data_IF_606921109761
#
_entry.id   IF_606921109761
#
_cell.length_a   1.000
_cell.length_b   1.000
_cell.length_c   1.000
_cell.angle_alpha   90.00
_cell.angle_beta   90.00
_cell.angle_gamma   90.00
#
_symmetry.space_group_name_H-M   'P 1'
#
loop_
_entity.id
_entity.type
_entity.pdbx_description
1 polymer ?
#
# COMPACT_ATOMS: atom_id res chain seq x y z
N UNK A 1 -11.34 6.73 -44.03
CA UNK A 1 -11.49 5.36 -43.30
C UNK A 1 -11.34 6.01 -41.80
N UNK A 2 -11.34 7.32 -41.07
CA UNK A 2 -10.66 7.60 -40.05
C UNK A 2 -11.64 7.34 -38.85
N UNK A 3 -11.27 6.49 -37.64
CA UNK A 3 -11.67 6.32 -36.87
C UNK A 3 -10.30 6.45 -35.50
N UNK A 4 -10.30 7.53 -34.57
CA UNK A 4 -9.06 8.03 -33.86
C UNK A 4 -10.61 7.13 -32.71
N UNK A 5 -9.87 6.17 -31.36
CA UNK A 5 -10.99 6.21 -30.64
C UNK A 5 -9.97 7.41 -29.47
N UNK A 6 -10.41 8.57 -28.86
CA UNK A 6 -10.27 9.35 -27.83
C UNK A 6 -11.13 8.71 -26.64
N UNK A 7 -10.54 8.11 -25.66
CA UNK A 7 -11.99 7.91 -25.13
C UNK A 7 -10.86 7.99 -23.38
N UNK A 8 -11.12 9.63 -23.13
CA UNK A 8 -10.78 10.07 -21.44
C UNK A 8 -11.30 9.64 -20.81
N UNK A 9 -10.52 8.82 -19.98
CA UNK A 9 -11.65 8.55 -18.75
C UNK A 9 -10.45 9.72 -17.37
N UNK A 10 -10.50 10.59 -16.95
CA UNK A 10 -10.20 11.64 -16.06
C UNK A 10 -10.09 11.14 -15.11
N UNK A 11 -8.70 9.77 -14.61
CA UNK A 11 -9.04 9.55 -13.11
C UNK A 11 -8.90 10.77 -11.79
N UNK A 12 -10.05 11.59 -11.79
CA UNK A 12 -9.91 12.51 -10.64
C UNK A 12 -9.37 11.45 -9.19
N UNK A 13 -8.37 12.82 -8.72
CA UNK A 13 -7.30 12.22 -8.15
C UNK A 13 -8.41 12.09 -6.82
N UNK A 14 -9.18 10.61 -5.99
CA UNK A 14 -9.88 10.30 -4.91
C UNK A 14 -9.54 11.37 -3.74
N UNK A 15 -10.22 12.33 -3.20
CA UNK A 15 -9.72 13.11 -2.29
C UNK A 15 -9.38 12.03 -0.91
N UNK A 16 -8.18 12.37 -0.45
CA UNK A 16 -8.04 11.41 0.78
C UNK A 16 -9.06 11.65 1.56
N UNK A 17 -9.59 10.68 1.99
CA UNK A 17 -10.73 10.96 3.16
C UNK A 17 -9.91 10.86 3.91
N UNK A 18 -9.64 12.09 4.86
CA UNK A 18 -9.01 12.43 6.19
C UNK A 18 -9.53 11.68 7.19
N UNK A 19 -9.42 10.65 7.30
CA UNK A 19 -9.75 9.69 8.79
C UNK A 19 -9.04 10.13 9.54
N UNK A 20 -9.51 10.84 10.93
CA UNK A 20 -8.88 11.21 11.95
C UNK A 20 -8.47 10.24 12.54
N UNK A 21 -9.27 8.99 12.75
CA UNK A 21 -8.62 7.89 13.61
C UNK A 21 -7.81 7.20 12.43
N UNK A 22 -6.55 6.72 12.64
CA UNK A 22 -5.97 5.71 12.38
C UNK A 22 -6.46 4.31 12.00
N UNK A 23 -6.45 4.04 10.79
CA UNK A 23 -6.80 2.70 11.02
C UNK A 23 -6.13 1.14 11.55
N UNK A 24 -6.32 0.42 12.50
CA UNK A 24 -5.47 -0.22 13.16
C UNK A 24 -6.25 -1.79 13.04
N UNK A 25 -5.03 -2.78 12.40
CA UNK A 25 -5.46 -3.79 11.78
C UNK A 25 -4.35 -4.40 12.41
N UNK A 26 -4.77 -5.75 12.64
CA UNK A 26 -3.88 -7.05 12.92
C UNK A 26 -3.59 -8.25 11.85
N UNK A 27 -2.14 -8.51 11.48
CA UNK A 27 -1.89 -9.17 10.34
C UNK A 27 -1.62 -10.25 11.01
N UNK A 28 -1.59 -11.98 11.00
CA UNK A 28 -1.30 -12.74 11.70
C UNK A 28 -0.76 -13.99 10.43
N UNK A 29 0.22 -14.19 10.44
CA UNK A 29 1.12 -15.36 9.28
C UNK A 29 2.00 -16.50 9.87
N UNK A 30 1.50 -18.25 10.25
CA UNK A 30 2.00 -19.09 10.97
C UNK A 30 1.64 -18.32 12.33
N UNK A 31 3.06 -18.22 12.66
CA UNK A 31 3.34 -17.85 14.09
C UNK A 31 3.23 -16.20 14.47
N UNK A 32 3.85 -15.82 13.43
CA UNK A 32 3.78 -14.64 13.69
C UNK A 32 2.95 -13.40 13.88
N UNK A 33 2.54 -12.23 14.34
CA UNK A 33 1.64 -11.18 14.27
C UNK A 33 1.88 -10.32 14.40
N UNK A 34 1.41 -9.18 13.58
CA UNK A 34 2.28 -8.32 13.34
C UNK A 34 0.74 -7.04 13.85
N UNK A 35 0.69 -5.95 14.12
CA UNK A 35 -0.18 -4.68 14.30
C UNK A 35 0.34 -3.52 13.30
N UNK A 36 -0.44 -3.35 13.13
CA UNK A 36 -0.37 -2.16 11.40
C UNK A 36 -1.56 -1.09 11.95
N UNK A 37 -0.90 0.14 11.71
CA UNK A 37 -1.43 1.41 11.79
C UNK A 37 -1.27 1.76 10.11
N UNK A 38 -2.66 1.98 9.51
CA UNK A 38 -2.52 2.73 7.67
C UNK A 38 -2.87 4.00 8.41
N UNK A 39 -2.29 4.98 7.62
CA UNK A 39 -2.64 6.50 7.67
C UNK A 39 -2.65 6.61 5.89
N UNK A 40 -3.10 7.83 5.68
CA UNK A 40 -3.39 8.32 4.23
C UNK A 40 -1.50 9.62 4.49
N UNK A 41 -1.01 8.74 3.03
CA UNK A 41 0.71 9.38 3.17
C UNK A 41 1.44 8.65 2.19
N UNK A 42 2.15 8.96 2.12
CA UNK A 42 3.87 8.83 1.15
C UNK A 42 3.72 7.27 0.60
N UNK A 43 3.34 6.00 2.07
CA UNK A 43 3.37 4.67 1.71
C UNK A 43 4.69 4.58 2.50
N UNK A 44 5.09 5.04 3.45
CA UNK A 44 6.60 4.49 4.19
C UNK A 44 5.99 3.53 5.08
N UNK A 45 6.72 2.67 5.10
CA UNK A 45 7.06 1.38 5.92
C UNK A 45 8.09 1.39 7.06
N UNK A 46 7.55 1.58 8.51
CA UNK A 46 8.09 1.56 9.44
C UNK A 46 7.57 0.49 10.34
N UNK A 47 9.36 -0.69 10.62
CA UNK A 47 8.62 -1.97 11.24
C UNK A 47 9.77 -1.62 12.25
N UNK A 48 8.89 -1.43 13.76
CA UNK A 48 9.73 -0.98 14.99
C UNK A 48 11.12 -0.09 14.97
N UNK A 49 10.86 0.63 14.34
CA UNK A 49 12.15 1.62 13.72
C UNK A 49 12.93 1.40 12.65
N UNK A 50 12.79 0.31 12.15
CA UNK A 50 13.44 -0.23 10.99
C UNK A 50 12.55 -0.22 9.34
N UNK A 51 13.26 0.10 8.50
CA UNK A 51 12.70 0.22 7.22
C UNK A 51 12.58 -0.97 6.65
N UNK A 52 11.35 -1.23 5.46
CA UNK A 52 11.49 -2.35 5.02
C UNK A 52 12.57 -3.33 4.28
N UNK A 53 13.85 -2.72 4.30
CA UNK A 53 14.53 -2.79 2.87
C UNK A 53 15.93 -3.93 4.61
N UNK A 54 15.75 -2.94 5.38
CA UNK A 54 16.40 -3.72 7.38
C UNK A 54 16.01 -4.78 7.28
N UNK A 55 15.04 -5.34 7.18
CA UNK A 55 14.59 -5.75 8.14
C UNK A 55 13.99 -7.23 6.94
N UNK A 56 13.82 -6.82 5.91
CA UNK A 56 13.69 -7.90 4.98
C UNK A 56 14.04 -7.77 3.64
N UNK A 57 15.86 -7.81 3.96
CA UNK A 57 16.79 -8.03 2.89
C UNK A 57 16.38 -8.94 1.10
N UNK A 58 15.38 -9.74 1.64
CA UNK A 58 15.19 -10.74 0.13
C UNK A 58 14.16 -9.75 -0.75
N UNK A 59 14.14 -9.57 -2.28
CA UNK A 59 13.09 -8.62 -2.72
C UNK A 59 12.05 -9.45 -2.83
N UNK A 60 11.96 -10.98 -2.81
CA UNK A 60 10.56 -11.27 -2.60
C UNK A 60 9.88 -11.79 -1.50
N UNK A 61 10.05 -10.88 -0.45
CA UNK A 61 9.54 -10.87 0.64
C UNK A 61 9.00 -8.98 0.34
N UNK A 62 9.74 -8.16 -0.40
CA UNK A 62 9.21 -6.91 -0.12
C UNK A 62 8.19 -6.50 -1.63
N UNK A 63 8.21 -7.37 -2.61
CA UNK A 63 7.03 -7.88 -3.22
C UNK A 63 5.51 -8.18 -2.86
N UNK A 64 6.04 -8.96 -1.92
CA UNK A 64 4.89 -9.37 -1.86
C UNK A 64 3.86 -8.81 -0.56
N UNK A 65 4.75 -8.23 0.24
CA UNK A 65 4.40 -6.90 0.90
C UNK A 65 3.59 -5.94 0.38
N UNK A 66 3.88 -5.40 -0.77
CA UNK A 66 3.64 -4.31 -1.95
C UNK A 66 2.61 -4.91 -2.49
N UNK A 67 2.49 -6.31 -2.82
CA UNK A 67 1.54 -6.66 -4.17
C UNK A 67 0.05 -6.29 -3.36
N UNK A 68 -0.36 -6.21 -1.68
CA UNK A 68 -2.17 -6.24 -2.04
C UNK A 68 -2.52 -4.65 -2.19
N UNK A 69 -1.07 -3.47 -2.56
CA UNK A 69 -1.76 -2.24 -2.74
C UNK A 69 -1.50 -1.83 -4.04
N UNK A 70 -1.39 -2.34 -5.21
CA UNK A 70 -0.78 -2.63 -6.11
C UNK A 70 -1.92 -3.01 -7.17
N UNK A 71 -3.99 -2.43 -6.93
CA UNK A 71 -4.40 -3.01 -8.13
C UNK A 71 -3.78 -2.95 -9.40
N UNK A 72 -4.18 -4.27 -10.13
CA UNK A 72 -4.28 -4.22 -11.29
C UNK A 72 -5.34 -3.58 -12.26
#
# INVERSE_FOLDING_TARGET
MTETHEAALDAAPREPVIIDRPIQTVGRRKEAIVRVRLLPGTGEFKLNGRTLEDYFPNKVHQQLIKAPLVTV
#
